data_IF_821340165759
#
_entry.id   IF_821340165759
#
_cell.length_a   1.000
_cell.length_b   1.000
_cell.length_c   1.000
_cell.angle_alpha   90.00
_cell.angle_beta   90.00
_cell.angle_gamma   90.00
#
_symmetry.space_group_name_H-M   'P 1'
#
loop_
_entity.id
_entity.type
_entity.pdbx_description
1 polymer ?
#
# COMPACT_ATOMS: atom_id res chain seq x y z
N UNK A 1 -8.52 -19.00 11.38
CA UNK A 1 -8.35 -17.01 11.55
C UNK A 1 -8.37 -16.90 9.94
N UNK A 2 -9.22 -15.80 9.76
CA UNK A 2 -9.20 -15.39 8.45
C UNK A 2 -8.17 -14.40 8.67
N UNK A 3 -7.53 -14.70 7.31
CA UNK A 3 -6.12 -13.69 7.47
C UNK A 3 -6.98 -12.06 7.10
N UNK A 4 -7.38 -11.37 8.09
CA UNK A 4 -7.73 -9.66 7.81
C UNK A 4 -6.70 -9.80 6.80
N UNK A 5 -6.15 -9.94 5.69
CA UNK A 5 -5.70 -9.22 4.50
C UNK A 5 -6.40 -7.90 4.11
N UNK A 6 -5.77 -6.75 4.66
CA UNK A 6 -6.43 -5.70 4.03
C UNK A 6 -5.31 -4.82 2.89
N UNK A 7 -5.81 -4.77 2.03
CA UNK A 7 -5.29 -3.89 0.95
C UNK A 7 -3.86 -5.03 0.14
N UNK A 8 -3.68 -4.42 -0.97
CA UNK A 8 -3.07 -5.19 -1.77
C UNK A 8 -1.52 -4.67 -1.47
N UNK A 9 -0.59 -6.05 -1.54
CA UNK A 9 0.71 -6.28 -0.97
C UNK A 9 1.75 -5.89 -2.09
N UNK A 10 2.45 -5.08 -2.40
CA UNK A 10 3.65 -3.93 -3.12
C UNK A 10 4.46 -4.56 -2.44
N UNK A 11 5.38 -5.79 -2.84
CA UNK A 11 6.80 -5.76 -2.58
C UNK A 11 7.12 -5.07 -3.75
N UNK A 12 7.53 -4.51 -4.65
CA UNK A 12 8.52 -3.59 -5.65
C UNK A 12 8.43 -2.42 -4.87
N UNK A 13 7.90 -1.60 -3.44
CA UNK A 13 8.16 -0.64 -2.61
C UNK A 13 8.30 -0.98 -1.27
N UNK A 14 8.95 -2.38 -0.90
CA UNK A 14 9.57 -2.91 0.04
C UNK A 14 8.80 -4.19 0.57
N UNK A 15 9.55 -4.52 1.40
CA UNK A 15 9.41 -6.02 2.29
C UNK A 15 7.92 -5.40 3.53
N UNK A 16 6.78 -6.57 3.43
CA UNK A 16 5.12 -6.10 4.21
C UNK A 16 4.69 -4.86 3.75
N UNK A 17 4.95 -4.16 2.84
CA UNK A 17 4.32 -2.59 2.43
C UNK A 17 2.80 -3.37 1.70
N UNK A 18 2.04 -3.10 2.13
CA UNK A 18 0.20 -2.77 1.79
C UNK A 18 -0.29 -1.26 1.31
N UNK A 19 -0.82 -1.74 0.21
CA UNK A 19 -1.68 -0.27 -0.52
C UNK A 19 -3.72 -0.47 -0.69
N UNK A 20 -3.79 0.57 -0.03
CA UNK A 20 -5.09 0.43 -0.28
C UNK A 20 -5.85 1.73 -0.94
N UNK A 21 -6.14 1.56 -2.15
CA UNK A 21 -7.25 2.97 -2.73
C UNK A 21 -8.55 3.23 -1.77
N UNK A 22 -8.17 4.90 -1.37
CA UNK A 22 -9.49 5.25 -1.01
C UNK A 22 -9.51 6.46 -2.09
N UNK A 23 -10.80 6.43 -2.65
CA UNK A 23 -11.31 6.95 -3.52
C UNK A 23 -10.39 7.95 -4.69
N UNK A 24 -9.68 9.33 -4.16
CA UNK A 24 -8.62 9.64 -5.23
C UNK A 24 -7.21 9.60 -4.18
N UNK A 25 -7.00 8.90 -3.34
CA UNK A 25 -5.83 8.58 -2.52
C UNK A 25 -5.32 7.02 -2.65
N UNK A 26 -4.26 7.19 -2.22
CA UNK A 26 -3.59 5.94 -1.90
C UNK A 26 -2.91 5.64 -0.75
N UNK A 27 -3.56 4.77 0.35
CA UNK A 27 -2.77 4.25 1.91
C UNK A 27 -1.85 3.66 1.22
N UNK A 28 -0.74 3.63 2.15
CA UNK A 28 0.32 2.68 1.75
C UNK A 28 0.59 2.23 3.45
N UNK A 29 0.75 1.14 4.11
CA UNK A 29 1.00 0.40 5.24
C UNK A 29 1.51 -0.20 5.56
N UNK A 30 2.34 -0.81 6.66
CA UNK A 30 2.80 -2.25 7.30
C UNK A 30 1.59 -2.89 8.00
N UNK A 31 1.47 -3.78 8.04
CA UNK A 31 -0.25 -4.21 8.80
C UNK A 31 1.16 -5.43 9.56
N UNK A 32 1.04 -5.80 10.55
CA UNK A 32 1.97 -6.33 11.76
C UNK A 32 0.42 -7.32 12.22
N UNK A 33 0.49 -8.40 13.23
CA UNK A 33 -0.39 -9.09 13.82
C UNK A 33 -1.52 -8.11 14.40
N UNK A 34 -0.86 -7.14 15.18
CA UNK A 34 -2.11 -6.34 15.98
C UNK A 34 -1.95 -4.81 15.22
N UNK A 35 -1.28 -4.33 14.50
CA UNK A 35 -1.10 -3.04 14.23
C UNK A 35 -0.68 -2.97 12.67
N UNK A 36 -1.42 -2.05 12.70
CA UNK A 36 -1.92 -0.86 10.96
C UNK A 36 -0.80 0.53 11.25
N UNK A 37 0.23 0.38 10.63
CA UNK A 37 1.38 1.25 10.40
C UNK A 37 1.21 2.07 9.13
N UNK A 38 0.39 3.00 9.20
CA UNK A 38 0.53 4.45 7.80
C UNK A 38 1.80 4.36 7.76
N UNK A 39 1.88 4.45 6.21
CA UNK A 39 3.33 5.19 6.18
C UNK A 39 3.64 6.56 5.58
N UNK A 40 2.48 6.41 4.58
CA UNK A 40 1.76 7.52 3.36
C UNK A 40 0.65 7.33 3.12
N UNK A 41 0.16 8.32 2.91
CA UNK A 41 -1.39 8.83 2.06
C UNK A 41 -1.06 9.34 1.05
N UNK A 42 -0.84 8.94 -0.03
CA UNK A 42 -0.51 10.21 -1.25
C UNK A 42 -1.49 10.32 -2.30
N UNK A 43 -1.71 10.88 -3.28
CA UNK A 43 -2.73 10.82 -4.28
C UNK A 43 -2.89 10.20 -5.20
N UNK A 44 -3.34 9.09 -5.66
CA UNK A 44 -3.44 7.84 -6.47
C UNK A 44 -2.56 8.16 -7.98
N UNK A 45 -2.54 9.38 -8.47
CA UNK A 45 -1.81 9.97 -9.16
C UNK A 45 0.05 9.93 -9.26
N UNK A 46 0.09 10.18 -7.81
CA UNK A 46 1.39 9.86 -7.03
C UNK A 46 1.82 8.04 -7.28
N UNK A 47 1.08 7.08 -7.39
CA UNK A 47 1.09 6.11 -6.91
C UNK A 47 3.03 5.28 -8.04
N UNK A 48 3.42 4.71 -6.94
CA UNK A 48 4.70 4.45 -7.55
C UNK A 48 4.49 3.55 -8.71
N UNK A 49 3.26 2.61 -8.37
CA UNK A 49 3.17 1.79 -9.63
C UNK A 49 3.05 1.76 -11.39
N UNK A 50 2.94 2.79 -11.42
CA UNK A 50 2.74 3.86 -12.47
C UNK A 50 3.66 4.25 -13.15
N UNK A 51 4.81 4.58 -12.13
CA UNK A 51 5.97 5.00 -12.40
C UNK A 51 6.98 4.35 -13.11
N UNK A 52 6.80 2.61 -12.34
CA UNK A 52 8.02 1.39 -12.21
C UNK A 52 7.82 0.97 -13.71
N UNK A 53 6.78 1.20 -14.27
CA UNK A 53 6.42 0.59 -15.99
C UNK A 53 7.39 1.84 -16.87
N UNK A 54 7.37 2.85 -16.64
CA UNK A 54 8.26 4.00 -17.14
C UNK A 54 9.70 3.51 -17.73
N UNK A 55 9.92 2.67 -18.74
CA UNK A 55 10.93 2.64 -19.56
C UNK A 55 11.04 3.40 -20.50
#
# INVERSE_FOLDING_TARGET
MSENNIGTPRPELGEYIRALPVERHMIYFLQTDYDIIVIRILSQHQDAGRHLNWQ
#
